data_IF_467221169496
#
_entry.id   IF_467221169496
#
_cell.length_a   1.000
_cell.length_b   1.000
_cell.length_c   1.000
_cell.angle_alpha   90.00
_cell.angle_beta   90.00
_cell.angle_gamma   90.00
#
_symmetry.space_group_name_H-M   'P 1'
#
loop_
_entity.id
_entity.type
_entity.pdbx_description
1 polymer ?
#
# COMPACT_ATOMS: atom_id res chain seq x y z
N UNK A 1 19.95 -3.70 -5.82
CA UNK A 1 19.08 -2.93 -5.88
C UNK A 1 19.53 -1.32 -5.36
N UNK A 2 19.70 -0.38 -6.70
CA UNK A 2 20.21 0.70 -6.85
C UNK A 2 18.93 1.75 -6.02
N UNK A 3 19.30 2.44 -4.93
CA UNK A 3 18.70 3.24 -4.26
C UNK A 3 19.07 4.61 -4.14
N UNK A 4 18.35 5.79 -4.52
CA UNK A 4 18.91 7.13 -4.69
C UNK A 4 18.14 8.13 -4.13
N UNK A 5 17.05 7.88 -3.58
CA UNK A 5 16.43 8.70 -2.33
C UNK A 5 17.03 9.00 -1.08
N UNK A 6 16.71 10.10 -0.77
CA UNK A 6 17.33 10.25 0.60
C UNK A 6 16.96 9.48 1.68
N UNK A 7 15.65 9.04 1.82
CA UNK A 7 14.62 8.61 3.04
C UNK A 7 15.30 7.07 3.28
N UNK A 8 15.06 6.60 1.69
CA UNK A 8 15.67 5.23 1.52
C UNK A 8 16.95 5.04 1.84
N UNK A 9 17.69 5.76 1.44
CA UNK A 9 19.64 5.94 1.68
C UNK A 9 19.75 5.48 3.47
N UNK A 10 19.05 6.82 4.17
CA UNK A 10 18.78 6.35 5.37
C UNK A 10 18.13 5.00 5.78
N UNK A 11 17.07 4.25 5.57
CA UNK A 11 16.87 3.21 5.69
C UNK A 11 17.64 2.13 5.32
N UNK A 12 18.08 2.01 4.51
CA UNK A 12 19.25 0.85 4.21
C UNK A 12 20.45 1.23 4.96
N UNK A 13 21.22 2.70 5.67
CA UNK A 13 22.00 2.70 6.67
C UNK A 13 21.65 2.17 8.09
N UNK A 14 20.39 2.23 7.90
CA UNK A 14 19.93 1.80 9.26
C UNK A 14 19.92 -0.22 9.14
N UNK A 15 19.47 -0.37 8.64
CA UNK A 15 19.17 -1.98 7.90
C UNK A 15 20.46 -2.78 7.82
N UNK A 16 21.60 -2.06 7.30
CA UNK A 16 22.85 -2.47 6.98
C UNK A 16 23.77 -2.22 8.83
N UNK A 17 23.91 -1.35 9.42
CA UNK A 17 24.43 -0.91 10.22
C UNK A 17 23.71 -2.15 11.59
N UNK A 18 22.16 -2.55 11.55
CA UNK A 18 21.65 -3.79 12.25
C UNK A 18 21.87 -5.17 11.75
N UNK A 19 22.64 -5.34 10.72
CA UNK A 19 22.93 -7.09 9.85
C UNK A 19 21.84 -7.26 9.51
N UNK A 20 20.57 -6.53 8.99
CA UNK A 20 20.06 -7.46 8.18
C UNK A 20 20.27 -7.30 6.88
N UNK A 21 20.95 -6.16 6.54
CA UNK A 21 20.83 -6.44 5.08
C UNK A 21 22.57 -6.16 4.83
N UNK A 22 23.00 -7.01 3.44
CA UNK A 22 24.21 -6.28 2.97
C UNK A 22 23.84 -5.31 1.86
N UNK A 23 24.62 -4.25 2.10
CA UNK A 23 24.61 -2.97 1.27
C UNK A 23 25.92 -1.84 0.85
N UNK A 24 26.05 -1.83 0.04
CA UNK A 24 27.31 -0.73 -0.61
C UNK A 24 26.51 0.96 -0.20
N UNK A 25 27.14 1.60 0.63
CA UNK A 25 26.84 3.35 0.88
C UNK A 25 27.76 4.31 0.10
N UNK A 26 27.55 5.09 -0.24
CA UNK A 26 28.39 6.50 -1.05
C UNK A 26 28.14 7.17 -0.16
N UNK A 27 30.01 7.34 0.35
CA UNK A 27 30.04 8.21 1.29
C UNK A 27 29.37 9.90 0.86
N UNK A 28 28.89 10.55 2.09
CA UNK A 28 28.34 11.64 1.82
C UNK A 28 29.47 12.79 1.76
N UNK A 29 29.20 13.83 0.84
CA UNK A 29 29.73 14.53 0.45
C UNK A 29 29.47 16.37 1.66
N UNK A 30 30.37 17.04 1.70
CA UNK A 30 30.24 17.97 3.14
C UNK A 30 29.99 19.10 2.34
N UNK A 31 29.17 19.80 2.78
CA UNK A 31 29.03 21.50 3.27
C UNK A 31 28.84 21.91 4.43
N UNK A 32 29.70 21.95 5.67
CA UNK A 32 29.78 22.56 6.64
C UNK A 32 29.45 23.10 8.07
N UNK A 33 28.14 22.15 7.99
CA UNK A 33 27.32 22.78 9.24
C UNK A 33 26.94 21.12 9.98
N UNK A 34 27.32 20.57 10.52
CA UNK A 34 26.63 19.78 11.61
C UNK A 34 25.70 18.79 11.56
N UNK A 35 25.42 18.67 10.73
CA UNK A 35 23.22 17.65 10.08
C UNK A 35 24.64 16.34 9.93
N UNK A 36 23.32 15.74 9.76
CA UNK A 36 23.96 14.18 9.96
C UNK A 36 23.90 13.72 8.37
N UNK A 37 25.02 13.86 8.00
CA UNK A 37 25.44 14.04 6.28
C UNK A 37 24.16 12.57 5.66
N UNK A 38 23.69 13.02 4.12
CA UNK A 38 22.81 12.13 3.63
C UNK A 38 23.97 11.56 2.61
N UNK A 39 24.01 10.30 2.77
CA UNK A 39 24.84 9.46 1.17
C UNK A 39 23.57 9.42 0.58
N UNK A 40 24.21 9.91 -0.80
CA UNK A 40 23.39 10.37 -2.02
C UNK A 40 22.85 8.95 -2.88
N UNK A 41 23.17 7.60 -2.24
CA UNK A 41 23.22 6.53 -2.89
C UNK A 41 23.54 4.97 -2.17
N UNK A 42 22.58 4.50 -2.10
CA UNK A 42 23.10 3.21 -1.75
C UNK A 42 22.44 1.82 -2.34
N UNK A 43 23.57 0.92 -2.51
CA UNK A 43 23.29 -0.24 -3.49
C UNK A 43 23.06 -1.70 -2.66
N UNK A 44 22.23 -1.88 -2.13
CA UNK A 44 21.41 -3.55 -1.94
C UNK A 44 22.55 -4.54 -2.53
N UNK A 45 22.96 -5.29 -1.59
CA UNK A 45 23.45 -6.82 -2.80
C UNK A 45 22.42 -7.79 -1.99
N UNK A 46 22.31 -8.17 -0.92
CA UNK A 46 21.33 -8.93 -0.61
C UNK A 46 20.63 -8.74 1.33
N UNK A 47 19.67 -9.70 1.20
CA UNK A 47 19.39 -9.34 2.92
C UNK A 47 20.03 -10.76 3.53
N UNK A 48 20.22 -10.36 4.69
CA UNK A 48 20.78 -11.54 5.24
C UNK A 48 20.65 -12.71 5.77
N UNK A 49 21.25 -13.55 6.60
CA UNK A 49 20.45 -14.36 7.61
C UNK A 49 19.14 -13.73 8.84
N UNK A 50 19.84 -13.08 8.92
CA UNK A 50 19.19 -12.45 10.19
C UNK A 50 18.25 -11.20 9.99
N UNK A 51 18.65 -10.92 8.42
CA UNK A 51 17.46 -10.01 7.77
C UNK A 51 16.11 -11.01 7.49
N UNK A 52 16.38 -12.55 7.27
CA UNK A 52 15.10 -13.11 6.86
C UNK A 52 14.42 -13.65 7.96
N UNK A 53 15.56 -14.10 9.18
CA UNK A 53 14.73 -14.18 10.25
C UNK A 53 13.70 -13.32 11.08
N UNK A 54 14.24 -11.97 10.61
CA UNK A 54 13.60 -11.23 11.71
C UNK A 54 12.36 -10.84 11.03
N UNK A 55 12.15 -10.86 9.44
CA UNK A 55 11.09 -10.79 7.88
C UNK A 55 10.41 -11.69 8.88
N UNK A 56 10.52 -13.40 9.15
CA UNK A 56 9.80 -14.39 9.24
C UNK A 56 9.11 -14.64 10.73
N UNK A 57 9.63 -13.33 11.81
CA UNK A 57 9.64 -13.24 12.70
C UNK A 57 8.13 -12.22 12.99
N UNK A 58 8.30 -11.17 12.00
CA UNK A 58 7.54 -10.04 12.04
C UNK A 58 6.16 -10.29 11.13
N UNK A 59 6.45 -11.54 10.42
CA UNK A 59 5.03 -12.27 9.41
C UNK A 59 4.59 -13.09 10.76
N UNK A 60 5.08 -13.86 11.24
CA UNK A 60 4.76 -14.60 12.41
C UNK A 60 4.05 -13.71 13.26
N UNK A 61 4.26 -12.48 13.80
CA UNK A 61 3.51 -11.59 14.63
C UNK A 61 2.44 -10.77 13.81
N UNK A 62 2.39 -10.52 12.83
CA UNK A 62 1.61 -10.38 11.47
C UNK A 62 0.33 -11.70 11.19
N UNK A 63 0.85 -12.61 11.45
CA UNK A 63 0.57 -13.52 11.68
C UNK A 63 -0.22 -14.69 12.56
N UNK A 64 -0.63 -13.85 13.67
CA UNK A 64 -1.39 -14.10 14.72
C UNK A 64 -2.53 -14.35 14.37
N UNK A 65 -3.39 -14.65 13.09
CA UNK A 65 -4.88 -14.90 12.70
C UNK A 65 -4.74 -16.75 13.85
N UNK A 66 -4.92 -16.80 15.07
CA UNK A 66 -5.72 -17.73 16.08
C UNK A 66 -6.57 -18.52 14.63
N UNK A 67 -6.45 -19.45 14.30
CA UNK A 67 -7.63 -20.09 13.23
C UNK A 67 -8.92 -20.03 14.09
N UNK A 68 -9.22 -19.98 15.81
CA UNK A 68 -10.52 -19.88 16.15
C UNK A 68 -10.84 -18.19 15.95
N UNK A 69 -10.11 -17.51 16.30
CA UNK A 69 -10.66 -16.08 15.71
C UNK A 69 -11.42 -15.85 14.29
N UNK A 70 -10.59 -16.79 13.61
CA UNK A 70 -11.38 -16.35 11.70
C UNK A 70 -12.86 -16.88 11.45
N UNK A 71 -13.50 -17.20 13.36
CA UNK A 71 -14.59 -17.32 13.34
C UNK A 71 -15.82 -16.60 14.17
N UNK A 72 -14.96 -15.50 14.34
CA UNK A 72 -15.49 -14.15 14.86
C UNK A 72 -15.35 -13.24 14.55
N UNK A 73 -14.25 -12.49 13.60
CA UNK A 73 -14.34 -11.55 12.57
C UNK A 73 -15.29 -11.48 11.26
N UNK A 74 -16.25 -12.29 10.55
CA UNK A 74 -16.83 -12.10 10.15
C UNK A 74 -18.44 -10.79 10.26
N UNK A 75 -17.83 -10.11 10.29
CA UNK A 75 -18.38 -8.46 10.49
C UNK A 75 -17.71 -7.89 8.90
N UNK A 76 -18.70 -8.51 7.97
CA UNK A 76 -19.01 -8.03 6.58
C UNK A 76 -17.19 -7.83 5.45
N UNK A 77 -17.04 -8.56 5.00
CA UNK A 77 -16.66 -8.82 3.93
C UNK A 77 -17.16 -7.77 3.03
N UNK A 78 -16.42 -6.43 2.71
CA UNK A 78 -17.15 -5.47 1.33
C UNK A 78 -16.95 -6.80 0.30
N UNK A 79 -17.96 -7.20 0.01
CA UNK A 79 -17.48 -7.71 -1.17
C UNK A 79 -17.93 -6.71 -2.62
N UNK A 80 -17.13 -6.50 -3.53
CA UNK A 80 -16.78 -6.25 -4.73
C UNK A 80 -18.54 -5.25 -5.36
N UNK A 81 -18.96 -6.11 -5.87
CA UNK A 81 -20.02 -5.97 -6.45
C UNK A 81 -21.20 -5.29 -5.25
N UNK A 82 -21.24 -5.81 -3.43
CA UNK A 82 -22.01 -5.14 -3.24
C UNK A 82 -21.36 -3.17 -3.31
N UNK A 83 -20.16 -3.14 -2.85
CA UNK A 83 -19.83 -1.99 -3.26
C UNK A 83 -20.14 -1.16 -4.51
N UNK A 84 -19.80 -1.80 -5.52
CA UNK A 84 -20.55 -1.39 -6.83
C UNK A 84 -21.63 -1.02 -7.08
N UNK A 85 -22.96 -1.30 -6.22
CA UNK A 85 -23.73 -1.08 -5.98
C UNK A 85 -24.51 -0.05 -5.10
N UNK A 86 -23.23 -0.26 -4.09
CA UNK A 86 -23.65 1.17 -2.97
C UNK A 86 -23.07 2.33 -3.64
N UNK A 87 -22.49 2.22 -4.40
CA UNK A 87 -21.67 3.67 -5.37
C UNK A 87 -22.12 3.82 -6.50
N UNK A 88 -23.88 3.42 -6.99
CA UNK A 88 -24.48 3.14 -8.02
C UNK A 88 -25.29 4.65 -8.30
N UNK A 89 -25.69 4.96 -7.47
CA UNK A 89 -26.18 6.67 -7.05
C UNK A 89 -25.39 7.46 -6.75
N UNK A 90 -23.90 6.73 -6.48
CA UNK A 90 -23.03 8.67 -5.79
C UNK A 90 -22.90 9.30 -6.91
N UNK A 91 -22.70 10.44 -6.56
CA UNK A 91 -22.10 11.79 -7.55
C UNK A 91 -20.47 11.25 -7.56
N UNK A 92 -20.23 11.32 -8.79
CA UNK A 92 -18.64 11.88 -9.25
C UNK A 92 -18.11 12.55 -9.63
N UNK A 93 -16.97 13.03 -9.86
CA UNK A 93 -15.97 12.06 -9.06
C UNK A 93 -16.22 11.74 -7.57
N UNK A 94 -15.94 10.11 -6.92
CA UNK A 94 -16.02 9.54 -5.58
C UNK A 94 -14.71 9.44 -5.19
N UNK A 95 -14.32 9.96 -3.94
CA UNK A 95 -12.75 9.83 -3.47
C UNK A 95 -13.23 9.13 -2.19
N UNK A 96 -12.28 8.33 -2.22
CA UNK A 96 -12.26 6.88 -1.18
C UNK A 96 -10.91 7.27 -0.73
N UNK A 97 -11.17 7.04 0.84
CA UNK A 97 -10.05 6.82 1.41
C UNK A 97 -9.57 5.74 2.79
N UNK A 98 -10.99 4.95 2.86
CA UNK A 98 -11.25 3.48 3.36
C UNK A 98 -10.36 2.23 2.74
N UNK A 99 -9.25 1.42 3.00
CA UNK A 99 -8.74 0.79 2.79
C UNK A 99 -9.12 -0.76 2.49
N UNK A 100 -10.63 -0.98 2.99
CA UNK A 100 -11.37 -1.75 2.71
C UNK A 100 -12.17 -1.41 0.60
N UNK A 101 -12.61 -0.56 0.87
CA UNK A 101 -13.24 0.25 0.00
C UNK A 101 -11.90 0.27 -1.34
N UNK A 102 -11.03 0.88 -0.94
CA UNK A 102 -9.86 1.00 -2.21
C UNK A 102 -9.99 -0.63 -2.76
N UNK A 103 -9.44 -1.57 -2.22
CA UNK A 103 -9.05 -2.67 -2.86
C UNK A 103 -10.77 -3.09 -3.38
N UNK A 104 -11.70 -3.15 -3.27
CA UNK A 104 -12.55 -3.22 -3.68
C UNK A 104 -12.70 -2.37 -5.42
N UNK A 105 -12.57 -1.11 -4.55
CA UNK A 105 -12.24 -0.31 -6.06
C UNK A 105 -11.30 -0.77 -7.06
N UNK A 106 -10.17 -1.41 -6.58
CA UNK A 106 -8.95 -1.76 -7.34
C UNK A 106 -9.66 -3.07 -8.54
N UNK A 107 -10.19 -4.30 -7.86
CA UNK A 107 -10.96 -5.31 -8.46
C UNK A 107 -11.67 -4.76 -9.12
N UNK A 108 -12.77 -3.73 -9.04
CA UNK A 108 -14.44 -3.14 -10.13
C UNK A 108 -13.06 -2.77 -11.14
N UNK A 109 -12.25 -1.93 -10.68
CA UNK A 109 -11.29 -1.50 -12.42
C UNK A 109 -10.86 -2.48 -12.91
N UNK A 110 -10.32 -3.47 -12.22
CA UNK A 110 -9.74 -4.34 -13.44
C UNK A 110 -10.81 -5.18 -13.94
N UNK A 111 -11.78 -5.54 -13.59
CA UNK A 111 -12.81 -6.42 -14.14
C UNK A 111 -13.32 -5.07 -14.84
N UNK A 112 -13.04 -3.66 -15.18
CA UNK A 112 -14.25 -3.04 -16.21
C UNK A 112 -15.06 -2.12 -15.77
N UNK A 113 -15.23 -2.29 -14.61
CA UNK A 113 -16.57 -2.32 -14.36
C UNK A 113 -16.66 -0.31 -13.48
N UNK A 114 -15.44 -0.16 -13.50
CA UNK A 114 -15.45 1.33 -12.97
C UNK A 114 -14.47 1.75 -13.30
N UNK A 115 -14.42 3.42 -14.14
CA UNK A 115 -12.90 4.27 -14.36
C UNK A 115 -12.40 4.91 -13.65
N UNK A 116 -11.39 4.21 -12.37
CA UNK A 116 -10.75 5.27 -11.63
C UNK A 116 -9.10 4.74 -11.82
N UNK A 117 -8.62 5.95 -10.42
CA UNK A 117 -7.22 6.23 -10.41
C UNK A 117 -6.94 5.50 -9.02
N UNK A 118 -6.01 5.11 -8.74
CA UNK A 118 -5.56 4.78 -7.53
C UNK A 118 -3.81 5.14 -7.02
N UNK A 119 -4.31 5.85 -5.93
CA UNK A 119 -2.72 6.61 -5.97
C UNK A 119 -2.03 5.56 -5.01
N UNK A 120 -0.97 4.92 -4.60
CA UNK A 120 -0.57 3.98 -3.61
C UNK A 120 -0.16 4.88 -2.81
N UNK A 121 -0.31 4.49 -1.23
CA UNK A 121 -0.15 5.28 -0.21
C UNK A 121 0.98 6.25 0.04
N UNK A 122 2.14 5.65 -1.06
CA UNK A 122 3.18 6.43 -0.83
C UNK A 122 3.12 8.46 -0.96
N UNK A 123 1.71 8.42 -2.25
CA UNK A 123 1.63 9.66 -2.77
C UNK A 123 1.42 10.76 -1.56
N UNK A 124 0.48 10.12 -0.79
CA UNK A 124 -0.40 11.23 0.70
C UNK A 124 -0.18 10.56 1.43
N UNK A 125 0.66 12.19 2.61
CA UNK A 125 0.87 11.94 4.17
C UNK A 125 -0.19 12.28 4.83
N UNK A 126 -0.95 12.41 5.49
CA UNK A 126 -1.99 12.43 6.54
C UNK A 126 -0.90 13.61 7.69
N UNK A 127 -1.35 14.59 8.61
CA UNK A 127 -0.65 14.77 9.49
C UNK A 127 0.24 14.67 10.40
N UNK A 128 -0.44 12.99 10.38
CA UNK A 128 0.49 12.19 11.55
C UNK A 128 1.50 11.43 10.39
N UNK A 129 1.77 11.20 9.45
CA UNK A 129 3.13 11.02 8.53
C UNK A 129 2.71 9.61 7.68
N UNK A 130 1.51 8.94 8.22
CA UNK A 130 1.26 7.95 7.53
C UNK A 130 0.67 7.72 5.69
N UNK A 131 1.39 7.17 5.32
CA UNK A 131 1.09 6.45 4.24
C UNK A 131 -0.44 6.32 3.54
N UNK A 132 -1.58 7.11 2.76
CA UNK A 132 -2.56 7.31 2.42
C UNK A 132 -2.89 6.70 1.41
N UNK A 133 -3.40 5.45 1.36
CA UNK A 133 -3.83 5.19 -0.38
C UNK A 133 -5.23 6.18 -0.49
N UNK A 134 -5.38 6.43 -1.53
CA UNK A 134 -6.51 7.07 -2.03
C UNK A 134 -6.96 6.58 -3.76
N UNK A 135 -8.39 6.42 -3.80
CA UNK A 135 -9.13 6.18 -4.78
C UNK A 135 -10.06 6.60 -5.39
N UNK A 136 -9.98 7.54 -6.61
CA UNK A 136 -10.87 8.27 -6.99
C UNK A 136 -11.63 7.44 -8.47
N UNK A 137 -12.71 7.47 -7.96
CA UNK A 137 -13.66 6.81 -9.01
C UNK A 137 -14.43 8.15 -10.19
N UNK A 138 -14.14 7.94 -10.87
CA UNK A 138 -14.47 9.12 -12.20
C UNK A 138 -15.91 8.90 -12.61
N UNK A 139 -16.41 7.47 -12.82
CA UNK A 139 -17.62 7.24 -13.13
C UNK A 139 -18.00 5.51 -13.04
N UNK A 140 -18.80 5.26 -13.43
CA UNK A 140 -19.31 3.50 -13.27
C UNK A 140 -18.94 3.48 -15.18
N UNK A 141 -18.49 1.98 -15.43
CA UNK A 141 -18.63 2.00 -16.98
C UNK A 141 -19.97 1.51 -17.63
N UNK A 142 -20.28 1.45 -18.47
CA UNK A 142 -21.53 0.88 -19.33
C UNK A 142 -21.55 -0.24 -18.97
N UNK A 143 -20.40 -1.10 -18.95
CA UNK A 143 -20.08 -2.68 -18.26
C UNK A 143 -20.55 -2.98 -17.09
N UNK A 144 -20.09 -1.91 -16.33
CA UNK A 144 -20.31 -2.37 -14.67
C UNK A 144 -21.82 -1.68 -14.48
N UNK A 145 -22.56 -0.67 -15.87
CA UNK A 145 -24.27 -0.62 -15.31
C UNK A 145 -24.61 -1.77 -15.58
N UNK A 146 -24.43 -2.43 -16.91
CA UNK A 146 -24.67 -3.62 -17.37
C UNK A 146 -24.75 -4.78 -16.10
N UNK A 147 -24.07 -4.82 -15.43
CA UNK A 147 -23.58 -6.06 -14.25
C UNK A 147 -24.87 -5.26 -13.17
N UNK A 148 -24.71 -4.30 -12.75
CA UNK A 148 -25.98 -3.46 -11.36
C UNK A 148 -27.29 -4.03 -12.49
N UNK A 149 -27.59 -4.11 -13.51
CA UNK A 149 -29.22 -4.29 -14.01
C UNK A 149 -29.64 -5.55 -14.07
N UNK A 150 -28.61 -6.39 -14.16
CA UNK A 150 -28.15 -7.82 -14.13
C UNK A 150 -28.53 -8.47 -12.95
N UNK A 151 -28.12 -7.75 -11.59
CA UNK A 151 -27.52 -8.28 -10.38
C UNK A 151 -29.15 -7.57 -9.69
N UNK A 152 -29.87 -6.91 -10.00
CA UNK A 152 -31.15 -5.85 -9.81
C UNK A 152 -32.67 -7.02 -10.51
N UNK A 153 -32.20 -7.89 -11.15
CA UNK A 153 -33.32 -9.06 -11.91
C UNK A 153 -33.92 -9.76 -11.53
N UNK A 154 -33.57 -9.68 -9.90
CA UNK A 154 -33.86 -11.16 -9.09
C UNK A 154 -34.96 -10.78 -7.92
#
# INVERSE_FOLDING_TARGET
MHVTDAQDVRRVSVLKATGLIEAAIDPAFDTDHGSYRLAQAALVVCITEEGHAEIEKLRGHRGGTDPASRRKKAKTRLEPLDYLRAIERSAFPLRVEDPQEISCVDVLKQAGFVDAAISPGLAWKDADGSPQELAVIRRITPFGRAQLARGAAK
#
